data_IF_030154637548
#
_entry.id   IF_030154637548
#
_cell.length_a   1.000
_cell.length_b   1.000
_cell.length_c   1.000
_cell.angle_alpha   90.00
_cell.angle_beta   90.00
_cell.angle_gamma   90.00
#
_symmetry.space_group_name_H-M   'P 1'
#
loop_
_entity.id
_entity.type
_entity.pdbx_description
1 polymer ?
#
# COMPACT_ATOMS: atom_id res chain seq x y z
N UNK A 1 -8.18 9.39 8.11
CA UNK A 1 -8.75 8.23 6.48
C UNK A 1 -8.72 6.77 6.21
N UNK A 2 -9.70 5.79 6.48
CA UNK A 2 -9.93 4.78 6.34
C UNK A 2 -9.64 4.89 4.44
N UNK A 3 -9.09 4.10 3.97
CA UNK A 3 -9.00 4.02 2.28
C UNK A 3 -10.16 2.87 2.13
N UNK A 4 -10.99 3.15 1.89
CA UNK A 4 -12.24 2.41 1.11
C UNK A 4 -11.31 1.24 0.07
N UNK A 5 -11.74 0.07 -0.31
CA UNK A 5 -11.24 -0.71 -1.11
C UNK A 5 -12.45 0.08 -2.30
N UNK A 6 -11.82 -0.40 -3.59
CA UNK A 6 -12.90 0.57 -4.62
C UNK A 6 -13.64 -0.54 -5.14
N UNK A 7 -13.56 -2.08 -4.69
CA UNK A 7 -14.19 -2.97 -4.82
C UNK A 7 -15.18 -3.52 -3.80
N UNK A 8 -16.65 -4.01 -4.24
CA UNK A 8 -17.90 -4.33 -3.57
C UNK A 8 -17.45 -5.60 -2.60
N UNK A 9 -16.34 -6.45 -2.76
CA UNK A 9 -15.74 -7.20 -1.63
C UNK A 9 -14.50 -6.84 -1.72
N UNK A 10 -14.10 -7.30 -0.33
CA UNK A 10 -12.58 -7.42 0.23
C UNK A 10 -12.06 -8.29 -1.18
N UNK A 11 -10.68 -7.69 -1.47
CA UNK A 11 -9.65 -8.93 -2.09
C UNK A 11 -8.99 -9.79 -0.88
N UNK A 12 -8.71 -10.92 -0.72
CA UNK A 12 -7.61 -11.68 -0.11
C UNK A 12 -6.34 -11.64 -0.77
N UNK A 13 -5.73 -11.38 0.21
CA UNK A 13 -4.03 -11.51 0.30
C UNK A 13 -4.01 -12.79 0.35
N UNK A 14 -3.29 -13.19 -0.79
CA UNK A 14 -3.08 -14.77 -1.03
C UNK A 14 -1.79 -15.04 0.81
N UNK A 15 -1.91 -16.28 0.79
CA UNK A 15 -0.86 -16.79 1.14
C UNK A 15 -0.24 -17.72 0.84
N UNK A 16 1.11 -18.76 1.26
CA UNK A 16 2.02 -19.53 0.68
C UNK A 16 2.51 -19.16 -0.48
N UNK A 17 2.32 -18.13 -1.17
CA UNK A 17 2.96 -17.66 -2.45
C UNK A 17 3.43 -16.33 -2.48
N UNK A 18 4.17 -16.11 -3.33
CA UNK A 18 4.69 -14.94 -3.77
C UNK A 18 3.44 -13.90 -4.69
N UNK A 19 3.41 -12.54 -4.32
CA UNK A 19 2.38 -11.66 -4.77
C UNK A 19 3.27 -10.44 -5.05
N UNK A 20 2.84 -9.48 -5.78
CA UNK A 20 3.50 -8.54 -6.34
C UNK A 20 2.69 -7.42 -5.87
N UNK A 21 3.16 -6.89 -5.28
CA UNK A 21 2.58 -5.51 -4.52
C UNK A 21 2.66 -4.14 -5.17
N UNK A 22 2.37 -3.50 -5.39
CA UNK A 22 2.62 -2.13 -5.99
C UNK A 22 1.91 -1.02 -5.48
N UNK A 23 1.77 0.00 -4.95
CA UNK A 23 1.54 1.40 -4.51
C UNK A 23 2.13 2.45 -5.39
N UNK A 24 1.19 3.42 -5.50
CA UNK A 24 1.58 4.84 -6.21
C UNK A 24 0.69 6.02 -5.12
N UNK A 25 1.82 6.71 -4.81
CA UNK A 25 1.07 7.74 -3.75
C UNK A 25 1.54 9.43 -4.44
N UNK A 26 0.67 9.75 -4.82
CA UNK A 26 0.50 11.05 -4.88
C UNK A 26 0.45 11.60 -3.79
N UNK A 27 1.68 12.34 -3.23
CA UNK A 27 1.89 13.33 -1.71
C UNK A 27 1.19 14.39 -2.16
N UNK A 28 0.56 14.21 -1.48
CA UNK A 28 -0.41 16.22 -0.87
C UNK A 28 -1.32 16.28 0.29
N UNK A 29 -1.03 17.61 0.79
CA UNK A 29 -1.69 17.72 2.03
C UNK A 29 -3.16 18.33 1.28
N UNK A 30 -3.03 18.54 -0.12
CA UNK A 30 -4.49 19.04 -1.08
C UNK A 30 -5.10 18.05 -1.13
N UNK A 31 -6.20 18.51 -2.11
CA UNK A 31 -7.62 17.70 -2.83
C UNK A 31 -6.70 16.86 -4.05
N UNK A 32 -5.52 17.33 -4.09
CA UNK A 32 -5.23 16.36 -5.35
C UNK A 32 -4.05 15.19 -5.07
N UNK A 33 -4.02 14.95 -3.79
CA UNK A 33 -3.66 13.55 -3.50
C UNK A 33 -3.72 12.37 -3.93
N UNK A 34 -3.82 11.40 -4.11
CA UNK A 34 -3.90 10.07 -4.67
C UNK A 34 -2.77 9.10 -3.87
N UNK A 35 -3.77 8.00 -3.52
CA UNK A 35 -2.94 6.81 -3.06
C UNK A 35 -4.03 5.51 -3.87
N UNK A 36 -3.19 4.85 -4.84
CA UNK A 36 -3.33 3.07 -5.62
C UNK A 36 -2.23 2.44 -5.49
N UNK A 37 -2.93 1.35 -5.56
CA UNK A 37 -2.89 -0.05 -5.13
C UNK A 37 -3.12 -1.12 -5.75
N UNK A 38 -2.14 -1.81 -6.55
CA UNK A 38 -2.01 -3.10 -7.14
C UNK A 38 -1.81 -4.40 -6.51
N UNK A 39 -2.68 -5.24 -6.29
CA UNK A 39 -2.07 -7.08 -6.24
C UNK A 39 -2.15 -7.46 -7.45
N UNK A 40 -0.73 -8.31 -8.30
CA UNK A 40 -0.84 -8.85 -8.93
C UNK A 40 -1.13 -7.98 -10.31
N UNK A 41 -1.12 -6.62 -10.54
CA UNK A 41 -1.51 -6.14 -11.67
C UNK A 41 -3.08 -5.56 -11.22
N UNK A 42 -3.89 -6.22 -10.82
CA UNK A 42 -5.13 -5.55 -10.75
C UNK A 42 -5.19 -4.29 -9.66
N UNK A 43 -5.74 -3.34 -10.07
CA UNK A 43 -5.62 -2.48 -9.18
C UNK A 43 -7.01 -2.22 -8.12
N UNK A 44 -6.39 -3.01 -6.97
CA UNK A 44 -7.36 -2.91 -5.92
C UNK A 44 -7.69 -1.92 -4.73
N UNK A 45 -6.93 -0.28 -4.87
CA UNK A 45 -7.12 0.69 -3.90
C UNK A 45 -6.97 1.53 -5.22
N UNK A 46 -8.16 2.66 -4.96
CA UNK A 46 -7.87 4.08 -5.58
C UNK A 46 -8.66 5.09 -4.60
N UNK A 47 -7.92 6.02 -3.88
CA UNK A 47 -7.98 7.21 -2.49
C UNK A 47 -7.98 7.95 -3.35
N UNK A 48 -8.78 9.44 -4.07
CA UNK A 48 -8.07 10.95 -3.89
C UNK A 48 -8.79 11.82 -2.80
N UNK A 49 -7.55 12.44 -2.44
CA UNK A 49 -7.67 13.43 -1.33
C UNK A 49 -6.49 13.93 -0.61
N UNK A 50 -6.08 14.63 0.56
CA UNK A 50 -4.88 14.58 1.22
C UNK A 50 -4.32 13.10 1.89
N UNK A 51 -3.57 12.96 1.18
CA UNK A 51 -2.36 11.80 1.71
C UNK A 51 -1.54 12.06 2.98
N UNK A 52 -1.57 13.32 2.78
CA UNK A 52 -0.11 13.45 3.96
C UNK A 52 -1.00 14.73 4.60
N UNK A 53 -0.87 15.33 6.33
CA UNK A 53 -0.57 16.75 7.02
C UNK A 53 0.31 17.37 6.26
N UNK A 54 -0.03 19.10 6.43
CA UNK A 54 0.70 19.62 6.26
C UNK A 54 1.93 19.76 7.06
N UNK A 55 3.30 20.52 6.30
CA UNK A 55 3.94 20.58 6.81
C UNK A 55 4.91 19.38 7.15
N UNK A 56 4.73 17.66 6.65
CA UNK A 56 5.17 16.93 6.86
C UNK A 56 5.94 16.39 5.12
N UNK A 57 6.88 15.39 6.09
CA UNK A 57 6.98 14.56 5.13
C UNK A 57 7.57 13.25 5.06
N UNK A 58 7.43 12.41 4.51
CA UNK A 58 7.25 10.50 4.20
C UNK A 58 9.13 10.25 4.17
N UNK A 59 9.90 10.08 4.98
CA UNK A 59 11.09 10.19 5.39
C UNK A 59 11.78 8.31 5.55
N UNK A 60 10.73 7.00 5.64
CA UNK A 60 11.21 6.17 5.78
C UNK A 60 10.03 5.38 5.43
N UNK A 61 10.03 3.95 5.06
CA UNK A 61 9.42 3.02 4.82
C UNK A 61 9.63 1.69 5.19
N UNK A 62 8.53 1.20 6.14
CA UNK A 62 8.58 -0.17 7.01
C UNK A 62 7.71 -1.38 6.46
N UNK A 63 8.49 -2.27 5.90
CA UNK A 63 7.67 -3.48 5.54
C UNK A 63 7.87 -4.58 6.19
N UNK A 64 6.74 -5.17 6.49
CA UNK A 64 7.15 -6.11 7.62
C UNK A 64 5.33 -7.02 8.38
N UNK A 65 5.55 -7.65 9.28
CA UNK A 65 4.12 -7.46 10.16
C UNK A 65 4.11 -6.61 11.41
N UNK A 66 3.09 -5.93 11.37
CA UNK A 66 2.88 -5.43 12.75
C UNK A 66 1.10 -5.55 13.51
N UNK A 67 1.52 -5.95 14.71
CA UNK A 67 0.42 -5.76 15.32
C UNK A 67 -0.53 -7.68 15.26
N UNK A 68 0.16 -9.16 16.03
CA UNK A 68 -0.37 -10.38 15.62
C UNK A 68 -0.98 -10.32 16.48
N UNK A 69 -2.38 -10.45 16.48
CA UNK A 69 -3.47 -11.07 17.21
C UNK A 69 -3.40 -12.67 17.89
N UNK A 70 -2.47 -13.77 17.09
CA UNK A 70 -2.69 -15.14 17.17
C UNK A 70 -2.27 -15.76 17.88
N UNK A 71 -1.15 -15.41 18.65
CA UNK A 71 -0.15 -16.03 19.45
C UNK A 71 0.99 -17.08 18.57
N UNK A 72 1.08 -16.83 17.29
CA UNK A 72 1.86 -17.45 16.54
C UNK A 72 2.31 -16.57 15.51
N UNK A 73 3.63 -15.92 15.69
CA UNK A 73 3.74 -14.79 14.45
C UNK A 73 3.62 -14.95 13.17
N UNK A 74 3.03 -14.71 12.35
CA UNK A 74 2.99 -14.69 10.90
C UNK A 74 4.40 -14.27 10.39
N UNK A 75 4.92 -14.92 9.32
CA UNK A 75 6.06 -15.39 8.74
C UNK A 75 5.85 -13.98 6.76
N UNK A 76 6.43 -12.79 6.79
CA UNK A 76 6.34 -12.41 5.43
C UNK A 76 7.99 -12.51 5.11
N UNK A 77 7.99 -13.31 4.09
CA UNK A 77 9.35 -13.20 3.18
C UNK A 77 8.94 -11.89 1.88
N UNK A 78 9.86 -11.19 1.53
CA UNK A 78 9.87 -9.69 0.90
C UNK A 78 11.02 -10.13 -0.03
N UNK A 79 10.77 -9.88 -1.28
CA UNK A 79 12.11 -9.92 -2.53
C UNK A 79 11.78 -8.49 -3.32
N UNK A 80 12.80 -8.16 -3.82
CA UNK A 80 12.60 -7.05 -5.13
C UNK A 80 11.97 -5.70 -4.25
N UNK A 81 12.48 -4.83 -3.63
CA UNK A 81 11.55 -4.00 -2.96
C UNK A 81 12.69 -2.65 -3.80
N UNK A 82 11.49 -2.06 -5.03
CA UNK A 82 11.89 -0.82 -5.34
C UNK A 82 11.16 0.34 -5.55
N UNK A 83 11.60 1.76 -4.96
CA UNK A 83 11.04 3.02 -4.87
C UNK A 83 11.35 3.53 -5.72
N UNK A 84 10.65 5.03 -6.40
CA UNK A 84 10.90 5.17 -7.29
C UNK A 84 10.17 6.52 -8.10
N UNK A 85 9.84 7.69 -8.36
CA UNK A 85 8.94 8.53 -8.86
C UNK A 85 8.74 8.48 -10.03
N UNK A 86 9.14 7.83 -10.38
CA UNK A 86 8.60 7.02 -12.06
C UNK A 86 7.71 5.74 -11.70
N UNK A 87 6.65 5.47 -12.97
CA UNK A 87 5.98 4.14 -12.34
C UNK A 87 7.13 2.77 -13.16
N UNK A 88 7.16 1.66 -12.50
CA UNK A 88 7.70 0.78 -12.01
C UNK A 88 7.24 -0.22 -12.94
N UNK A 89 7.80 -1.17 -14.18
CA UNK A 89 7.80 -1.71 -14.67
C UNK A 89 7.04 -3.16 -14.32
#
# INVERSE_FOLDING_TARGET
PQANQTLRAPIPFPKDQWVRVTMHINVSSGSNGLTEVWQDGVRIITTAGPTIPAGLVYDWIELGTTANVSGQAPVVYLDDPVISKDPIP
#
